data_IF_057514469471
#
_entry.id   IF_057514469471
#
_cell.length_a   1.000
_cell.length_b   1.000
_cell.length_c   1.000
_cell.angle_alpha   90.00
_cell.angle_beta   90.00
_cell.angle_gamma   90.00
#
_symmetry.space_group_name_H-M   'P 1'
#
loop_
_entity.id
_entity.type
_entity.pdbx_description
1 polymer ?
#
# COMPACT_ATOMS: atom_id res chain seq x y z
N UNK A 1 -14.34 -9.04 1.45
CA UNK A 1 -13.17 -8.62 0.93
C UNK A 1 -12.10 -9.61 1.38
N UNK A 2 -12.01 -11.22 1.50
CA UNK A 2 -11.10 -11.48 2.72
C UNK A 2 -9.58 -11.12 2.21
N UNK A 3 -8.78 -11.62 3.25
CA UNK A 3 -7.25 -11.35 3.44
C UNK A 3 -6.85 -12.22 2.61
N UNK A 4 -5.61 -11.59 2.18
CA UNK A 4 -4.99 -12.65 0.96
C UNK A 4 -3.88 -13.33 1.95
N UNK A 5 -4.10 -14.62 2.77
CA UNK A 5 -3.15 -15.69 3.80
C UNK A 5 -2.12 -16.23 2.48
N UNK A 6 -0.79 -15.71 2.17
CA UNK A 6 0.03 -16.71 1.74
C UNK A 6 0.46 -17.41 2.93
N UNK A 7 -0.03 -19.15 2.64
CA UNK A 7 0.29 -20.19 3.37
C UNK A 7 1.74 -20.70 3.08
N UNK A 8 3.30 -20.45 3.47
CA UNK A 8 4.30 -21.65 2.91
C UNK A 8 3.84 -22.90 3.88
N UNK A 9 3.81 -24.21 3.15
CA UNK A 9 4.29 -25.36 3.43
C UNK A 9 5.42 -25.53 3.99
N UNK A 10 5.39 -26.21 5.03
CA UNK A 10 6.78 -26.17 5.99
C UNK A 10 6.38 -27.96 6.67
N UNK A 11 6.43 -28.93 5.45
CA UNK A 11 6.39 -30.13 6.32
C UNK A 11 5.31 -30.70 7.04
N UNK A 12 4.83 -31.50 6.68
CA UNK A 12 3.83 -32.71 7.87
C UNK A 12 4.62 -34.04 8.14
N UNK A 13 4.66 -34.09 9.76
CA UNK A 13 4.83 -35.13 10.38
C UNK A 13 3.53 -36.03 10.66
N UNK A 14 3.33 -37.19 10.91
CA UNK A 14 1.54 -37.89 10.96
C UNK A 14 0.98 -37.35 12.30
N UNK A 15 1.25 -36.38 13.09
CA UNK A 15 0.92 -35.49 14.03
C UNK A 15 1.13 -34.38 14.13
N UNK A 16 1.88 -33.83 13.20
CA UNK A 16 2.18 -31.98 13.07
C UNK A 16 2.12 -31.37 11.93
N UNK A 17 1.50 -30.26 11.35
CA UNK A 17 1.62 -29.62 10.34
C UNK A 17 1.91 -28.48 10.64
N UNK A 18 2.93 -27.70 10.53
CA UNK A 18 3.24 -26.21 10.96
C UNK A 18 3.11 -25.22 10.28
N UNK A 19 2.15 -24.28 10.38
CA UNK A 19 1.75 -22.88 9.35
C UNK A 19 2.55 -21.85 9.33
N UNK A 20 3.17 -21.46 8.76
CA UNK A 20 3.67 -19.82 9.24
C UNK A 20 2.96 -19.06 8.18
N UNK A 21 2.28 -18.21 9.33
CA UNK A 21 1.43 -17.00 8.77
C UNK A 21 2.33 -15.83 8.94
N UNK A 22 2.55 -14.71 8.08
CA UNK A 22 2.86 -14.04 7.96
C UNK A 22 2.15 -12.59 7.99
N UNK A 23 1.85 -12.38 9.28
CA UNK A 23 0.71 -10.68 9.16
C UNK A 23 1.82 -9.54 8.75
N UNK A 24 1.96 -9.21 7.57
CA UNK A 24 2.09 -7.80 7.22
C UNK A 24 0.71 -7.32 7.34
N UNK A 25 1.59 -5.78 7.52
CA UNK A 25 0.90 -4.31 7.80
C UNK A 25 -0.30 -4.58 6.77
N UNK A 26 -1.41 -3.51 6.71
CA UNK A 26 -2.07 -3.45 5.70
C UNK A 26 -0.85 -2.51 4.93
N UNK A 27 -0.25 -2.03 4.98
CA UNK A 27 0.62 -0.85 4.61
C UNK A 27 1.78 -1.68 4.11
N UNK A 28 2.15 -3.04 4.49
CA UNK A 28 3.25 -3.82 3.79
C UNK A 28 2.46 -4.25 2.58
N UNK A 29 1.60 -4.40 2.42
CA UNK A 29 0.51 -5.36 0.97
C UNK A 29 0.71 -4.18 0.04
N UNK A 30 1.16 -3.05 -0.10
CA UNK A 30 1.60 -2.50 -1.01
C UNK A 30 2.83 -2.48 -1.85
N UNK A 31 3.93 -3.53 -1.44
CA UNK A 31 4.80 -3.66 -1.93
C UNK A 31 4.64 -5.39 -3.06
N UNK A 32 3.14 -5.47 -2.86
CA UNK A 32 2.90 -6.90 -3.71
C UNK A 32 2.56 -6.37 -4.93
N UNK A 33 1.83 -5.41 -5.06
CA UNK A 33 1.34 -5.07 -6.24
C UNK A 33 2.06 -3.87 -6.84
N UNK A 34 2.78 -4.05 -8.22
CA UNK A 34 3.13 -3.22 -9.00
C UNK A 34 2.46 -2.51 -10.13
N UNK A 35 2.58 -1.70 -10.58
CA UNK A 35 1.09 -0.79 -11.12
C UNK A 35 2.09 0.92 -11.99
N UNK A 36 0.92 1.15 -13.21
CA UNK A 36 1.16 1.91 -13.75
C UNK A 36 -0.34 3.15 -13.95
N UNK A 37 0.11 4.01 -13.28
CA UNK A 37 -1.55 4.76 -13.04
C UNK A 37 -0.89 6.50 -13.04
N UNK A 38 -2.10 7.10 -13.43
CA UNK A 38 -1.72 8.33 -14.03
C UNK A 38 -2.88 9.35 -12.97
N UNK A 39 -2.45 10.50 -12.19
CA UNK A 39 -3.14 11.31 -11.31
C UNK A 39 -2.86 12.41 -11.62
N UNK A 40 -3.78 13.17 -11.66
CA UNK A 40 -4.11 14.35 -12.16
C UNK A 40 -5.02 15.08 -10.86
N UNK A 41 -4.63 16.49 -11.21
CA UNK A 41 -5.21 17.44 -10.18
C UNK A 41 -5.40 17.32 -8.90
N UNK A 42 -4.55 16.54 -8.09
CA UNK A 42 -4.41 16.05 -7.04
C UNK A 42 -3.31 16.57 -6.48
N UNK A 43 -3.17 16.63 -4.55
CA UNK A 43 -2.14 17.12 -3.82
C UNK A 43 -1.49 15.83 -3.37
N UNK A 44 0.10 16.07 -2.98
CA UNK A 44 0.70 14.47 -2.85
C UNK A 44 -0.37 13.36 -1.48
N UNK A 45 -0.92 13.89 -0.30
CA UNK A 45 -1.18 13.41 0.66
C UNK A 45 -2.47 12.84 0.02
N UNK A 46 -3.30 13.63 -0.88
CA UNK A 46 -5.08 12.46 -1.80
C UNK A 46 -4.07 12.00 -2.85
N UNK A 47 -3.11 11.85 -3.03
CA UNK A 47 -2.20 10.83 -4.42
C UNK A 47 -2.46 9.45 -3.27
N UNK A 48 -1.80 9.66 -2.15
CA UNK A 48 -1.21 8.61 -0.82
C UNK A 48 -2.53 8.12 -0.41
N UNK A 49 -3.56 8.66 -0.11
CA UNK A 49 -4.80 8.41 0.07
C UNK A 49 -5.69 7.51 -0.74
N UNK A 50 -5.65 7.76 -2.66
CA UNK A 50 -6.58 7.04 -3.61
C UNK A 50 -5.75 5.92 -3.12
N UNK A 51 -4.29 5.87 -3.11
CA UNK A 51 -3.57 4.48 -3.40
C UNK A 51 -4.26 3.53 -1.68
N UNK A 52 -4.14 4.03 -0.61
CA UNK A 52 -4.29 3.33 0.45
C UNK A 52 -5.96 2.70 0.49
N UNK A 53 -6.52 3.73 -0.19
CA UNK A 53 -8.26 3.54 -0.27
C UNK A 53 -8.18 2.35 -0.98
N UNK A 54 -7.67 2.13 -2.23
CA UNK A 54 -7.80 1.09 -3.21
C UNK A 54 -7.04 -0.63 -2.92
N UNK A 55 -6.61 -0.60 -1.51
CA UNK A 55 -5.95 -1.54 -1.23
C UNK A 55 -6.81 -1.85 0.01
N UNK A 56 -7.99 -1.21 0.42
CA UNK A 56 -8.94 -1.89 1.21
C UNK A 56 -8.67 -0.82 2.82
N UNK A 57 -7.88 0.21 2.85
CA UNK A 57 -7.46 0.64 4.02
C UNK A 57 -9.05 2.45 4.06
N UNK A 58 -9.38 2.05 5.31
CA UNK A 58 -10.53 3.00 5.52
C UNK A 58 -10.07 4.12 6.19
N UNK A 59 -10.67 5.51 5.29
CA UNK A 59 -10.28 6.79 5.96
C UNK A 59 -10.16 7.22 7.13
N UNK A 60 -11.24 6.40 8.19
CA UNK A 60 -11.06 6.89 9.20
C UNK A 60 -9.92 5.81 10.20
N UNK A 61 -8.91 5.06 9.11
CA UNK A 61 -7.46 4.56 9.40
C UNK A 61 -6.52 5.39 9.13
N UNK A 62 -7.51 6.40 8.28
CA UNK A 62 -5.93 7.48 7.68
C UNK A 62 -6.06 8.81 8.46
N UNK A 63 -5.04 9.32 9.35
CA UNK A 63 -4.71 10.64 9.34
C UNK A 63 -3.94 11.35 8.66
N UNK A 64 -3.64 12.45 8.23
CA UNK A 64 -2.74 13.67 7.95
C UNK A 64 -2.74 14.56 8.77
N UNK A 65 -1.56 14.71 9.20
CA UNK A 65 -1.09 16.04 10.21
C UNK A 65 -0.19 16.10 9.41
N UNK A 66 -0.19 17.46 8.37
CA UNK A 66 0.49 18.06 7.53
C UNK A 66 0.76 20.14 8.25
N UNK A 67 2.14 20.23 8.05
CA UNK A 67 2.71 21.62 8.39
C UNK A 67 2.55 22.62 7.35
N UNK A 68 2.57 21.60 6.61
CA UNK A 68 2.57 22.85 5.21
C UNK A 68 1.18 22.08 4.05
N UNK A 69 0.88 23.43 3.65
CA UNK A 69 -0.15 23.02 2.16
C UNK A 69 0.64 22.21 1.03
N UNK A 70 0.28 21.11 0.74
CA UNK A 70 0.96 20.69 -0.41
C UNK A 70 0.01 21.51 -1.82
N UNK A 71 1.05 21.74 -2.94
CA UNK A 71 0.33 22.40 -3.96
C UNK A 71 -0.24 20.71 -4.67
N UNK A 72 -1.30 21.78 -5.52
CA UNK A 72 -1.77 20.52 -6.45
C UNK A 72 -1.11 20.18 -7.86
N UNK A 73 -0.76 18.90 -7.67
CA UNK A 73 0.47 18.49 -9.06
C UNK A 73 -0.62 18.75 -10.02
N UNK A 74 -0.77 18.98 -11.13
CA UNK A 74 -1.54 18.87 -12.69
C UNK A 74 -1.14 17.49 -12.80
N UNK A 75 0.03 16.96 -12.86
CA UNK A 75 0.04 15.60 -13.12
C UNK A 75 1.13 14.72 -12.45
N UNK A 76 0.85 13.26 -12.11
CA UNK A 76 2.06 12.60 -11.42
C UNK A 76 1.54 11.28 -12.22
N UNK A 77 2.63 10.56 -12.37
CA UNK A 77 2.43 9.30 -12.90
C UNK A 77 3.60 8.44 -12.07
N UNK A 78 2.52 7.28 -11.53
CA UNK A 78 3.05 5.96 -11.33
C UNK A 78 3.64 5.17 -12.30
N UNK A 79 4.74 4.90 -12.75
CA UNK A 79 5.24 4.18 -13.93
C UNK A 79 5.79 2.89 -13.11
N UNK A 80 5.71 1.87 -13.50
CA UNK A 80 6.09 -0.19 -13.56
C UNK A 80 6.68 0.17 -11.76
N UNK A 81 6.30 0.62 -10.77
CA UNK A 81 6.60 1.03 -9.64
C UNK A 81 5.85 0.42 -8.33
N UNK A 82 6.14 -0.01 -7.15
CA UNK A 82 5.17 -0.59 -6.22
C UNK A 82 4.67 0.46 -5.89
N UNK A 83 3.13 0.00 -5.48
CA UNK A 83 2.48 1.14 -4.51
C UNK A 83 3.45 1.93 -3.45
N UNK A 84 4.08 0.90 -2.02
CA UNK A 84 5.05 1.49 -1.62
C UNK A 84 5.88 1.85 -1.74
N UNK A 85 6.54 1.83 -2.75
CA UNK A 85 7.58 2.24 -3.30
C UNK A 85 7.37 4.03 -3.61
N UNK A 86 6.25 3.98 -4.59
CA UNK A 86 5.71 4.89 -4.91
C UNK A 86 5.27 6.19 -3.99
N UNK A 87 4.53 5.57 -2.84
CA UNK A 87 4.28 6.24 -1.56
C UNK A 87 5.62 6.49 -0.68
N UNK A 88 6.42 5.92 -0.41
CA UNK A 88 7.92 6.02 -0.51
C UNK A 88 8.24 7.38 -0.39
N UNK A 89 8.80 7.57 -2.08
CA UNK A 89 9.14 8.29 -2.68
C UNK A 89 8.39 9.82 -2.86
N UNK A 90 6.91 10.01 -2.44
CA UNK A 90 6.43 11.10 -2.42
C UNK A 90 6.27 11.61 -0.96
N UNK A 91 6.72 11.09 -0.01
CA UNK A 91 6.94 11.28 1.88
C UNK A 91 7.95 11.77 1.48
N UNK A 92 9.09 11.74 0.64
CA UNK A 92 10.41 12.32 1.40
C UNK A 92 10.42 13.73 -0.11
N UNK A 93 9.78 13.86 -0.61
CA UNK A 93 9.49 15.23 -1.04
C UNK A 93 8.77 16.42 -0.69
#
# INVERSE_FOLDING_TARGET
MSPITHSNFKRATKDFVAYQIVLKSHFGRLQAVTTTQPYQHLTTPQIIQAILRRHGIPAHLMSFRLRRQYPVHAWRFQYQMTDLAYVQMLMQK
#
